data_IF_818226586583
#
_entry.id   IF_818226586583
#
_cell.length_a   1.000
_cell.length_b   1.000
_cell.length_c   1.000
_cell.angle_alpha   90.00
_cell.angle_beta   90.00
_cell.angle_gamma   90.00
#
_symmetry.space_group_name_H-M   'P 1'
#
loop_
_entity.id
_entity.type
_entity.pdbx_description
1 polymer ?
#
# COMPACT_ATOMS: atom_id res chain seq x y z
N UNK A 1 -19.54 7.30 29.92
CA UNK A 1 -18.24 8.38 30.07
C UNK A 1 -17.10 7.73 28.71
N UNK A 2 -17.29 6.15 28.42
CA UNK A 2 -16.32 5.89 27.46
C UNK A 2 -16.33 6.77 26.33
N UNK A 3 -17.60 6.53 25.94
CA UNK A 3 -18.26 7.53 24.20
C UNK A 3 -17.60 8.63 24.73
N UNK A 4 -17.50 9.57 25.44
CA UNK A 4 -17.18 10.83 25.84
C UNK A 4 -15.35 11.04 25.58
N UNK A 5 -15.07 9.80 25.93
CA UNK A 5 -13.39 10.06 25.42
C UNK A 5 -12.87 9.54 24.36
N UNK A 6 -14.13 8.61 23.54
CA UNK A 6 -13.87 8.32 22.27
C UNK A 6 -14.18 9.22 21.48
N UNK A 7 -15.13 10.40 21.58
CA UNK A 7 -15.88 11.51 20.68
C UNK A 7 -14.69 12.51 21.00
N UNK A 8 -13.97 12.81 21.97
CA UNK A 8 -13.14 13.93 22.34
C UNK A 8 -11.77 13.62 21.82
N UNK A 9 -11.51 12.68 21.33
CA UNK A 9 -9.92 12.60 20.92
C UNK A 9 -9.68 12.84 19.98
N UNK A 10 -9.00 14.08 19.35
CA UNK A 10 -9.39 14.26 18.03
C UNK A 10 -8.39 13.13 16.61
N UNK A 11 -7.77 11.99 17.72
CA UNK A 11 -7.41 11.26 17.11
C UNK A 11 -7.90 10.42 16.61
N UNK A 12 -9.31 10.30 16.83
CA UNK A 12 -10.29 9.28 16.15
C UNK A 12 -11.17 9.99 15.28
N UNK A 13 -10.84 11.60 14.87
CA UNK A 13 -12.24 11.98 13.95
C UNK A 13 -10.99 12.65 12.92
N UNK A 14 -10.03 12.41 12.82
CA UNK A 14 -9.05 12.60 11.47
C UNK A 14 -9.50 13.03 10.24
N UNK A 15 -9.56 11.36 10.04
CA UNK A 15 -10.15 11.12 8.66
C UNK A 15 -11.60 11.04 8.09
N UNK A 16 -12.16 11.41 9.29
CA UNK A 16 -14.06 11.04 9.09
C UNK A 16 -14.79 12.34 9.80
N UNK A 17 -15.70 12.91 9.27
CA UNK A 17 -16.75 13.65 9.45
C UNK A 17 -17.57 13.22 10.70
N UNK A 18 -18.38 13.96 11.14
CA UNK A 18 -19.51 13.75 12.21
C UNK A 18 -20.41 12.50 11.66
N UNK A 19 -20.71 13.12 10.16
CA UNK A 19 -21.80 12.25 9.37
C UNK A 19 -21.24 10.49 9.10
N UNK A 20 -19.77 10.71 8.81
CA UNK A 20 -19.86 9.35 7.91
C UNK A 20 -19.74 8.34 9.38
N UNK A 21 -19.27 9.01 10.46
CA UNK A 21 -19.20 7.99 11.77
C UNK A 21 -20.47 7.85 12.09
N UNK A 22 -21.77 8.54 11.66
CA UNK A 22 -23.18 8.15 11.95
C UNK A 22 -23.10 7.37 11.54
N UNK A 23 -23.40 7.46 9.66
CA UNK A 23 -23.15 5.93 8.97
C UNK A 23 -23.13 5.26 9.68
N UNK A 24 -21.99 5.07 9.92
CA UNK A 24 -21.48 3.55 10.46
C UNK A 24 -22.15 3.26 11.89
N UNK A 25 -22.41 3.78 12.55
CA UNK A 25 -23.48 3.77 13.81
C UNK A 25 -24.71 3.25 13.41
N UNK A 26 -25.03 3.81 12.46
CA UNK A 26 -26.44 3.69 11.98
C UNK A 26 -26.56 1.99 11.18
N UNK A 27 -25.51 1.46 10.68
CA UNK A 27 -25.17 0.52 9.76
C UNK A 27 -25.02 -0.46 10.67
N UNK A 28 -24.31 -0.47 11.56
CA UNK A 28 -24.04 -1.57 12.57
C UNK A 28 -25.15 -1.82 14.05
N UNK A 29 -26.37 -0.68 13.87
CA UNK A 29 -26.66 -0.82 14.98
C UNK A 29 -26.44 -0.50 16.08
N UNK A 30 -25.35 -0.17 16.96
CA UNK A 30 -24.36 -0.77 17.70
C UNK A 30 -23.39 0.57 17.81
N UNK A 31 -22.97 0.77 19.13
CA UNK A 31 -21.59 1.75 19.22
C UNK A 31 -20.15 0.14 18.93
N UNK A 32 -19.36 1.25 18.02
CA UNK A 32 -18.06 0.98 17.33
C UNK A 32 -17.42 0.02 19.16
N UNK A 33 -16.60 -0.75 18.84
CA UNK A 33 -14.58 -1.07 19.20
C UNK A 33 -14.32 0.06 18.72
N UNK A 34 -12.40 0.55 20.00
CA UNK A 34 -11.80 0.98 19.20
C UNK A 34 -10.82 0.33 17.87
N UNK A 35 -10.63 -0.84 17.78
CA UNK A 35 -10.62 -1.64 16.55
C UNK A 35 -11.19 -1.21 15.45
N UNK A 36 -12.46 -1.37 15.85
CA UNK A 36 -13.56 -1.19 14.91
C UNK A 36 -13.47 -0.01 14.08
N UNK A 37 -13.21 1.28 15.41
CA UNK A 37 -13.09 2.15 14.08
C UNK A 37 -12.00 2.80 13.98
N UNK A 38 -10.70 2.03 14.43
CA UNK A 38 -9.45 2.01 13.49
C UNK A 38 -9.69 1.75 11.69
N UNK A 39 -10.17 0.36 11.80
CA UNK A 39 -10.51 -0.62 10.90
C UNK A 39 -11.55 0.78 9.96
N UNK A 40 -12.38 1.42 10.26
CA UNK A 40 -12.94 1.82 9.39
C UNK A 40 -12.68 3.50 8.81
N UNK A 41 -11.86 3.84 9.87
CA UNK A 41 -10.79 4.71 9.73
C UNK A 41 -9.68 4.16 8.67
N UNK A 42 -9.09 3.84 8.26
CA UNK A 42 -8.05 3.18 7.39
C UNK A 42 -8.92 2.76 6.16
N UNK A 43 -9.98 2.25 6.46
CA UNK A 43 -10.92 1.63 5.56
C UNK A 43 -11.53 2.92 4.50
N UNK A 44 -11.59 3.89 5.45
CA UNK A 44 -12.26 4.87 4.69
C UNK A 44 -11.67 6.24 4.24
N UNK A 45 -10.74 6.28 4.60
CA UNK A 45 -10.15 7.32 4.18
C UNK A 45 -9.92 7.16 2.32
N UNK A 46 -9.51 8.53 1.87
CA UNK A 46 -9.04 8.65 0.17
C UNK A 46 -8.54 7.81 0.00
N UNK A 47 -7.37 7.63 0.31
CA UNK A 47 -6.18 6.80 -0.14
C UNK A 47 -6.41 4.95 -0.36
N UNK A 48 -7.37 4.69 0.51
CA UNK A 48 -8.30 3.36 0.63
C UNK A 48 -9.30 3.09 -0.47
N UNK A 49 -10.25 4.14 0.02
CA UNK A 49 -11.60 3.78 -0.97
C UNK A 49 -11.84 5.22 -1.72
N UNK A 50 -11.12 6.00 -2.46
CA UNK A 50 -10.98 6.81 -3.40
C UNK A 50 -12.22 7.40 -3.42
N UNK A 51 -13.17 7.77 -2.75
CA UNK A 51 -14.07 8.36 -2.18
C UNK A 51 -14.42 9.81 -2.82
N UNK A 52 -13.60 10.87 -3.34
CA UNK A 52 -13.68 11.95 -3.93
C UNK A 52 -13.00 11.64 -5.49
N UNK A 53 -11.70 11.05 -5.47
CA UNK A 53 -11.04 10.72 -6.93
C UNK A 53 -11.45 9.80 -7.82
N UNK A 54 -12.42 8.99 -7.19
CA UNK A 54 -12.92 7.65 -8.34
C UNK A 54 -13.57 8.29 -9.44
N UNK A 55 -14.59 9.41 -9.31
CA UNK A 55 -15.18 10.13 -10.38
C UNK A 55 -14.50 10.32 -11.35
N UNK A 56 -13.18 10.78 -11.12
CA UNK A 56 -11.95 11.23 -11.95
C UNK A 56 -11.61 10.15 -12.80
N UNK A 57 -10.86 9.25 -12.04
CA UNK A 57 -10.17 8.22 -12.09
C UNK A 57 -11.47 7.24 -13.27
N UNK A 58 -12.87 6.94 -13.08
CA UNK A 58 -13.33 6.35 -13.96
C UNK A 58 -13.55 7.27 -15.89
N UNK A 59 -12.55 8.79 -15.71
CA UNK A 59 -12.67 9.02 -16.67
C UNK A 59 -11.28 8.73 -17.82
N UNK A 60 -10.41 8.00 -17.08
CA UNK A 60 -9.24 7.44 -17.77
C UNK A 60 -9.94 6.30 -18.97
N UNK A 61 -8.99 5.85 -20.06
CA UNK A 61 -9.14 5.05 -20.79
C UNK A 61 -8.74 3.86 -20.17
N UNK A 62 -9.73 2.69 -19.58
CA UNK A 62 -9.14 1.86 -19.06
C UNK A 62 -9.49 0.32 -20.02
N UNK A 63 -10.21 0.42 -21.03
CA UNK A 63 -11.36 -0.09 -21.90
C UNK A 63 -10.56 -0.43 -23.40
N UNK A 64 -9.39 -1.34 -23.64
CA UNK A 64 -9.15 -1.65 -25.17
C UNK A 64 -8.94 -2.78 -25.27
N UNK A 65 -8.69 -3.55 -26.50
CA UNK A 65 -8.47 -4.55 -27.06
C UNK A 65 -7.36 -5.35 -26.25
N UNK A 66 -6.33 -4.62 -25.98
CA UNK A 66 -4.90 -4.85 -25.64
C UNK A 66 -5.19 -4.53 -24.06
N UNK A 67 -6.14 -4.23 -23.05
CA UNK A 67 -6.45 -4.43 -21.92
C UNK A 67 -6.88 -5.92 -21.58
N UNK A 68 -5.95 -6.57 -20.18
CA UNK A 68 -6.20 -7.77 -19.60
C UNK A 68 -7.08 -7.83 -18.68
N UNK A 69 -5.90 -6.47 -17.81
CA UNK A 69 -6.78 -6.34 -16.68
C UNK A 69 -6.85 -4.72 -16.66
N UNK A 70 -7.60 -4.45 -16.41
CA UNK A 70 -8.20 -2.78 -16.03
C UNK A 70 -8.41 -2.62 -14.51
N UNK A 71 -8.75 -1.69 -13.72
CA UNK A 71 -8.77 -1.20 -12.27
C UNK A 71 -9.11 -2.24 -11.78
N UNK A 72 -9.43 -2.42 -10.34
CA UNK A 72 -9.72 -3.32 -9.56
C UNK A 72 -8.99 -4.70 -8.97
N UNK A 73 -7.28 -4.48 -9.46
CA UNK A 73 -6.91 -5.35 -8.87
C UNK A 73 -5.47 -4.49 -8.95
N UNK A 74 -4.27 -5.38 -8.22
CA UNK A 74 -3.11 -4.84 -7.95
C UNK A 74 -2.28 -3.80 -8.73
N UNK A 75 -2.48 -4.84 -10.17
CA UNK A 75 -1.90 -4.18 -11.07
C UNK A 75 -2.76 -4.05 -12.68
N UNK A 76 -2.23 -3.55 -13.41
CA UNK A 76 -3.08 -3.57 -14.83
C UNK A 76 -2.66 -4.19 -15.69
N UNK A 77 -2.71 -4.69 -15.97
CA UNK A 77 -2.58 -5.52 -17.09
C UNK A 77 -2.73 -5.39 -18.53
N UNK A 78 -1.59 -5.79 -19.94
CA UNK A 78 -1.75 -5.39 -21.33
C UNK A 78 -1.17 -6.59 -22.13
N UNK A 79 -1.98 -6.75 -22.98
CA UNK A 79 -1.53 -7.90 -24.00
C UNK A 79 -0.19 -7.40 -24.75
N UNK A 80 1.10 -8.19 -24.81
CA UNK A 80 1.89 -7.83 -25.76
C UNK A 80 2.15 -8.67 -26.67
N UNK A 81 0.35 -9.27 -26.90
CA UNK A 81 0.39 -11.03 -27.98
C UNK A 81 0.99 -11.83 -27.51
N UNK A 82 0.91 -13.12 -28.19
CA UNK A 82 1.09 -14.41 -28.10
C UNK A 82 0.70 -14.77 -26.51
N UNK A 83 1.67 -15.27 -25.82
CA UNK A 83 1.36 -15.53 -24.09
C UNK A 83 1.97 -14.57 -23.61
N UNK A 84 2.31 -13.87 -23.58
CA UNK A 84 3.21 -12.81 -23.17
C UNK A 84 1.96 -11.10 -22.85
N UNK A 85 2.02 -10.73 -21.60
CA UNK A 85 1.81 -9.79 -20.88
C UNK A 85 2.65 -8.80 -19.87
N UNK A 86 2.23 -7.61 -19.73
CA UNK A 86 3.22 -6.76 -19.14
C UNK A 86 1.95 -6.32 -18.09
N UNK A 87 2.39 -6.42 -16.94
CA UNK A 87 1.76 -5.69 -15.78
C UNK A 87 2.63 -5.03 -15.31
N UNK A 88 1.84 -3.57 -14.91
CA UNK A 88 2.22 -2.61 -14.38
C UNK A 88 1.50 -1.50 -13.56
N UNK A 89 2.22 -1.03 -12.80
CA UNK A 89 1.29 0.31 -11.74
C UNK A 89 2.40 1.57 -10.95
N UNK A 90 1.72 2.23 -10.99
CA UNK A 90 2.30 3.74 -10.30
C UNK A 90 1.68 3.73 -8.95
N UNK A 91 2.01 4.06 -8.18
CA UNK A 91 1.71 4.74 -6.46
C UNK A 91 2.80 5.75 -6.47
N UNK A 92 1.93 7.07 -5.67
CA UNK A 92 2.30 7.80 -5.15
C UNK A 92 2.98 7.22 -3.13
N UNK A 93 4.25 7.81 -3.25
CA UNK A 93 4.55 7.75 -1.61
C UNK A 93 5.03 9.15 -1.38
N UNK A 94 4.55 9.96 -1.32
CA UNK A 94 4.44 11.98 -1.19
C UNK A 94 4.75 12.60 0.45
N UNK A 95 4.15 12.07 1.14
CA UNK A 95 4.01 12.35 2.44
C UNK A 95 5.23 11.45 3.28
N UNK A 96 5.42 10.33 3.05
CA UNK A 96 6.40 9.76 3.33
C UNK A 96 7.62 10.30 3.46
N UNK A 97 8.06 10.32 1.89
CA UNK A 97 9.30 10.81 1.61
C UNK A 97 9.46 11.94 1.97
N UNK A 98 9.12 12.79 2.28
CA UNK A 98 9.10 14.20 2.76
C UNK A 98 9.46 13.93 4.36
N UNK A 99 8.77 13.39 5.52
CA UNK A 99 9.13 13.22 5.94
C UNK A 99 10.27 12.56 6.43
N UNK A 100 10.41 11.57 6.04
CA UNK A 100 12.05 10.54 5.70
C UNK A 100 12.60 9.64 4.43
N UNK A 101 12.84 10.76 3.73
CA UNK A 101 13.64 10.61 2.21
C UNK A 101 13.28 9.19 1.86
N UNK A 102 14.78 8.51 2.45
CA UNK A 102 15.43 7.44 2.24
C UNK A 102 14.41 6.21 2.53
N UNK A 103 13.49 6.40 3.86
CA UNK A 103 12.32 5.31 3.95
C UNK A 103 11.00 5.52 3.13
N UNK A 104 10.91 6.40 3.19
CA UNK A 104 9.43 6.67 2.67
C UNK A 104 9.88 6.27 1.17
N UNK A 105 10.49 6.81 0.47
CA UNK A 105 10.90 6.38 -1.22
C UNK A 105 11.19 5.01 -1.26
N UNK A 106 12.24 4.23 -0.42
CA UNK A 106 12.63 2.88 -0.86
C UNK A 106 11.16 2.36 -0.37
N UNK A 107 10.00 2.57 0.77
CA UNK A 107 8.93 1.53 1.31
C UNK A 107 7.87 2.02 -0.24
N UNK A 108 7.92 3.46 -0.89
CA UNK A 108 7.30 3.43 -1.90
C UNK A 108 8.11 2.24 -3.22
N UNK A 109 9.17 2.15 -3.87
CA UNK A 109 9.52 1.43 -4.24
C UNK A 109 8.75 0.06 -3.97
N UNK A 110 9.18 -1.00 -2.83
CA UNK A 110 9.01 -2.04 -2.11
C UNK A 110 7.60 -2.52 -2.75
N UNK A 111 6.48 -0.93 -1.98
CA UNK A 111 4.92 -1.57 -2.37
C UNK A 111 4.65 -1.80 -3.87
N UNK A 112 4.75 -0.84 -4.66
CA UNK A 112 4.80 -1.08 -6.41
C UNK A 112 5.54 -2.31 -6.76
N UNK A 113 6.25 -2.89 -6.38
CA UNK A 113 6.76 -3.64 -6.31
C UNK A 113 5.98 -5.41 -6.56
N UNK A 114 5.41 -5.34 -4.88
CA UNK A 114 4.49 -6.12 -4.29
C UNK A 114 3.36 -6.39 -5.24
N UNK A 115 2.91 -5.24 -5.41
CA UNK A 115 1.49 -5.38 -6.43
C UNK A 115 2.24 -5.70 -8.02
N UNK A 116 3.09 -5.76 -8.49
CA UNK A 116 3.50 -6.50 -9.32
C UNK A 116 3.24 -7.97 -9.55
N UNK A 117 4.46 -8.53 -7.96
CA UNK A 117 4.07 -9.83 -8.20
C UNK A 117 3.22 -10.55 -7.73
N UNK A 118 2.18 -9.76 -6.63
CA UNK A 118 0.88 -10.02 -6.63
C UNK A 118 0.18 -10.83 -8.08
N UNK A 119 0.24 -9.88 -9.06
CA UNK A 119 -0.27 -10.71 -10.37
C UNK A 119 0.27 -11.47 -11.11
N UNK A 120 1.54 -12.24 -9.93
CA UNK A 120 1.85 -13.94 -10.78
C UNK A 120 3.15 -12.99 -11.83
N UNK A 121 3.16 -11.57 -12.04
CA UNK A 121 4.28 -10.94 -13.02
C UNK A 121 5.79 -10.81 -12.07
N UNK A 122 6.80 -11.21 -12.88
CA UNK A 122 8.29 -10.88 -12.17
C UNK A 122 8.26 -9.30 -13.15
N UNK A 123 8.79 -8.65 -11.64
CA UNK A 123 9.37 -7.45 -11.61
C UNK A 123 10.36 -7.46 -12.65
N UNK A 124 10.38 -6.58 -13.50
CA UNK A 124 11.56 -6.54 -14.97
C UNK A 124 12.64 -4.81 -15.03
N UNK A 125 11.65 -4.12 -14.02
CA UNK A 125 12.23 -2.18 -14.31
C UNK A 125 11.04 -2.02 -13.27
N UNK A 126 11.94 -0.32 -12.64
CA UNK A 126 10.91 0.40 -12.09
C UNK A 126 11.43 2.01 -12.82
N UNK A 127 10.80 2.87 -12.40
CA UNK A 127 10.87 4.04 -12.99
C UNK A 127 10.21 4.95 -12.26
N UNK A 128 10.12 6.30 -11.97
CA UNK A 128 10.07 7.21 -11.31
C UNK A 128 9.57 8.73 -11.76
N UNK A 129 8.74 9.36 -11.16
CA UNK A 129 7.88 10.84 -11.29
C UNK A 129 8.22 11.50 -10.17
N UNK A 130 9.21 12.36 -10.09
CA UNK A 130 9.79 12.98 -9.29
C UNK A 130 9.72 14.09 -8.69
N UNK A 131 9.06 15.03 -7.84
CA UNK A 131 9.14 16.58 -7.98
C UNK A 131 9.68 16.98 -6.94
N UNK A 132 9.92 18.08 -6.68
CA UNK A 132 10.69 18.77 -5.46
C UNK A 132 10.69 20.74 -5.68
N UNK A 133 11.21 21.14 -4.56
CA UNK A 133 10.91 22.71 -4.73
C UNK A 133 12.11 22.98 -5.14
N UNK A 134 12.57 24.04 -4.96
CA UNK A 134 13.38 24.77 -5.87
C UNK A 134 15.30 24.30 -5.33
N UNK A 135 15.45 23.89 -6.04
CA UNK A 135 17.15 23.47 -5.86
C UNK A 135 17.94 24.10 -5.15
N UNK A 136 17.72 24.79 -5.36
CA UNK A 136 18.93 26.22 -4.09
C UNK A 136 18.23 25.71 -2.61
N UNK A 137 17.62 25.34 -2.22
CA UNK A 137 16.82 25.38 -1.05
C UNK A 137 17.83 24.03 -0.33
N UNK A 138 18.24 24.51 0.92
CA UNK A 138 18.88 23.47 1.52
C UNK A 138 17.65 21.68 1.79
N UNK A 139 17.14 22.39 2.18
CA UNK A 139 15.39 21.24 2.26
C UNK A 139 15.43 20.01 0.87
N UNK A 140 15.34 20.91 -0.17
CA UNK A 140 15.45 20.35 -1.33
C UNK A 140 16.14 19.38 -1.72
N UNK A 141 17.65 19.93 -1.33
CA UNK A 141 18.62 19.10 -1.53
C UNK A 141 18.70 18.08 -0.54
N UNK A 142 18.11 18.33 0.65
CA UNK A 142 18.08 16.96 1.60
C UNK A 142 17.08 15.66 1.31
N UNK A 143 15.99 16.32 0.49
CA UNK A 143 14.52 15.79 0.02
C UNK A 143 15.50 15.01 -0.65
N UNK A 144 16.10 15.15 -2.30
CA UNK A 144 16.23 14.82 -3.07
C UNK A 144 17.72 13.70 -3.16
N UNK A 145 18.08 14.17 -2.26
CA UNK A 145 19.39 12.89 -1.89
C UNK A 145 18.35 11.40 -0.80
N UNK A 146 17.88 11.82 0.24
CA UNK A 146 17.45 10.58 0.56
C UNK A 146 16.42 9.71 -0.29
N UNK A 147 15.61 10.39 -1.27
CA UNK A 147 14.74 9.99 -2.38
C UNK A 147 15.65 8.99 -2.95
N UNK A 148 16.65 9.21 -3.71
CA UNK A 148 17.40 9.03 -5.17
C UNK A 148 18.15 8.09 -4.26
N UNK A 149 18.40 7.74 -3.15
CA UNK A 149 19.12 6.90 -2.30
C UNK A 149 18.19 5.84 -2.07
N UNK A 150 16.85 6.14 -1.65
CA UNK A 150 16.12 5.18 -0.75
C UNK A 150 16.04 4.00 -2.35
N UNK A 151 15.50 4.89 -3.27
CA UNK A 151 15.01 4.26 -4.31
C UNK A 151 16.45 3.40 -4.74
N UNK A 152 17.36 4.01 -4.80
CA UNK A 152 18.38 2.92 -5.71
C UNK A 152 18.97 1.88 -4.63
N UNK A 153 19.18 1.97 -3.22
CA UNK A 153 19.05 1.19 -2.52
C UNK A 153 18.27 0.05 -2.65
N UNK A 154 17.06 0.19 -2.36
CA UNK A 154 15.79 -0.79 -2.40
C UNK A 154 15.92 -1.69 -3.73
N UNK A 155 16.16 -0.77 -5.15
CA UNK A 155 16.47 -1.39 -6.91
C UNK A 155 17.89 -2.30 -7.01
N UNK A 156 18.53 -1.95 -6.29
CA UNK A 156 19.82 -2.64 -5.95
C UNK A 156 19.55 -3.94 -5.15
N UNK A 157 19.52 -3.61 -4.14
CA UNK A 157 19.01 -4.92 -3.15
C UNK A 157 18.13 -5.67 -3.52
N UNK A 158 16.97 -5.70 -4.53
CA UNK A 158 16.63 -6.78 -5.06
C UNK A 158 16.72 -7.25 -6.31
N UNK A 159 17.65 -6.11 -6.87
CA UNK A 159 17.99 -6.98 -8.21
C UNK A 159 17.10 -5.95 -9.38
N UNK A 160 16.32 -5.02 -9.63
CA UNK A 160 15.43 -4.84 -10.19
C UNK A 160 16.02 -2.99 -10.66
N UNK A 161 16.60 -2.86 -12.09
CA UNK A 161 17.05 -1.69 -12.39
C UNK A 161 15.89 -0.90 -12.21
N UNK A 162 16.21 0.48 -12.11
CA UNK A 162 15.48 1.72 -12.26
C UNK A 162 15.73 2.30 -13.64
N UNK A 163 15.20 2.01 -14.76
CA UNK A 163 15.41 1.87 -16.18
C UNK A 163 14.85 3.89 -16.65
N UNK A 164 14.63 4.45 -16.17
CA UNK A 164 14.58 6.21 -16.18
C UNK A 164 13.01 6.67 -15.43
N UNK A 165 12.36 7.89 -15.86
CA UNK A 165 11.45 8.51 -15.37
C UNK A 165 12.03 10.05 -15.93
N UNK A 166 11.44 10.80 -14.51
CA UNK A 166 11.65 12.43 -14.93
C UNK A 166 11.63 12.68 -13.35
N UNK A 167 12.53 14.12 -12.98
CA UNK A 167 12.85 14.67 -11.98
C UNK A 167 12.63 16.20 -12.56
N UNK A 168 11.64 16.92 -11.99
CA UNK A 168 11.36 18.21 -11.86
C UNK A 168 11.52 19.31 -10.54
N UNK A 169 11.65 20.56 -10.54
CA UNK A 169 12.14 21.21 -10.11
C UNK A 169 10.81 22.89 -9.86
N UNK A 170 10.64 22.97 -8.88
CA UNK A 170 9.56 23.96 -8.86
C UNK A 170 9.20 24.66 -7.71
N UNK A 171 9.12 25.54 -7.29
CA UNK A 171 8.44 26.55 -6.16
C UNK A 171 7.04 25.44 -5.70
N UNK A 172 6.24 25.29 -5.93
CA UNK A 172 4.83 25.20 -5.88
C UNK A 172 5.20 23.52 -4.47
N UNK A 173 6.07 22.76 -5.02
CA UNK A 173 6.89 21.67 -4.06
C UNK A 173 7.80 21.88 -3.30
N UNK A 174 8.07 23.37 -3.11
CA UNK A 174 8.84 23.79 -1.86
C UNK A 174 8.54 22.74 -0.36
N UNK A 175 6.90 22.55 -0.32
CA UNK A 175 6.19 22.14 1.26
C UNK A 175 5.73 20.79 0.70
N UNK A 176 5.94 20.56 -0.30
CA UNK A 176 5.18 18.84 -0.65
C UNK A 176 5.56 18.25 -2.30
N UNK A 177 6.66 17.66 -1.72
CA UNK A 177 7.28 16.74 -2.99
C UNK A 177 6.64 16.11 -3.61
N UNK A 178 6.12 15.21 -4.54
CA UNK A 178 6.30 13.99 -5.57
C UNK A 178 6.89 13.36 -5.40
N UNK A 179 6.67 11.99 -5.22
CA UNK A 179 7.83 10.67 -5.26
C UNK A 179 6.55 9.99 -5.85
N UNK A 180 6.41 9.73 -6.75
CA UNK A 180 5.79 8.25 -7.74
C UNK A 180 6.82 7.24 -7.80
N UNK A 181 6.71 6.04 -7.48
CA UNK A 181 7.53 4.79 -7.93
C UNK A 181 6.00 3.83 -9.03
N UNK A 182 6.97 3.71 -10.03
CA UNK A 182 6.29 2.69 -11.15
C UNK A 182 7.43 1.74 -11.17
N UNK A 183 6.43 0.52 -11.23
CA UNK A 183 7.02 -1.06 -11.41
C UNK A 183 6.32 -1.63 -12.69
N UNK A 184 7.15 -2.38 -13.57
CA UNK A 184 6.75 -3.22 -15.07
C UNK A 184 7.05 -4.29 -14.47
N UNK A 185 6.42 -5.57 -14.66
CA UNK A 185 6.72 -6.43 -14.63
C UNK A 185 6.29 -7.78 -15.76
N UNK A 186 7.12 -8.64 -16.15
CA UNK A 186 6.60 -9.79 -17.11
C UNK A 186 5.74 -10.30 -16.68
N UNK A 187 4.70 -10.92 -17.52
CA UNK A 187 3.56 -12.40 -16.82
C UNK A 187 3.23 -13.41 -18.34
N UNK A 188 3.13 -14.26 -17.90
CA UNK A 188 2.14 -14.99 -18.82
C UNK A 188 0.84 -15.28 -18.79
N UNK A 189 -0.25 -14.81 -19.89
CA UNK A 189 -1.51 -15.04 -20.03
C UNK A 189 -1.99 -15.57 -18.91
N UNK A 190 -1.95 -17.03 -19.09
CA UNK A 190 -1.80 -17.92 -18.07
C UNK A 190 -1.91 -18.20 -16.92
N UNK A 191 -1.09 -17.46 -16.76
CA UNK A 191 -0.44 -17.64 -14.88
C UNK A 191 -0.51 -16.11 -14.06
N UNK A 192 -1.55 -15.50 -14.91
CA UNK A 192 -1.79 -14.07 -13.99
C UNK A 192 -2.61 -14.59 -13.17
N UNK A 193 -2.38 -14.01 -11.64
CA UNK A 193 -2.99 -14.56 -10.72
C UNK A 193 -3.88 -13.37 -9.95
N UNK A 194 -4.55 -13.40 -9.21
CA UNK A 194 -5.60 -12.48 -8.56
C UNK A 194 -5.57 -12.41 -7.45
N UNK A 195 -5.87 -11.50 -6.71
CA UNK A 195 -6.57 -11.26 -5.09
C UNK A 195 -8.10 -12.03 -4.62
N UNK A 196 -8.70 -12.28 -5.63
CA UNK A 196 -9.95 -13.05 -5.43
C UNK A 196 -9.68 -14.32 -5.19
N UNK A 197 -9.90 -14.60 -3.77
CA UNK A 197 -10.33 -16.32 -3.47
C UNK A 197 -11.83 -16.85 -4.14
N UNK A 198 -11.35 -18.31 -4.62
CA UNK A 198 -12.22 -19.04 -5.17
C UNK A 198 -13.41 -20.22 -4.07
N UNK A 199 -12.76 -20.51 -3.32
CA UNK A 199 -13.54 -21.31 -2.54
C UNK A 199 -13.91 -20.72 -1.00
N UNK A 200 -14.95 -21.08 -0.41
CA UNK A 200 -15.12 -21.21 0.78
C UNK A 200 -14.83 -22.10 1.66
N UNK A 201 -13.49 -21.75 2.94
CA UNK A 201 -13.27 -22.27 4.09
C UNK A 201 -11.65 -22.37 3.73
N UNK A 202 -11.31 -22.22 3.04
CA UNK A 202 -9.75 -22.06 2.67
C UNK A 202 -9.40 -20.88 4.04
N UNK A 203 -7.90 -21.42 3.85
CA UNK A 203 -7.06 -21.03 5.06
C UNK A 203 -6.50 -19.82 4.96
N UNK A 204 -6.63 -18.71 5.57
CA UNK A 204 -5.35 -17.61 5.45
C UNK A 204 -4.51 -18.20 5.71
N UNK A 205 -3.10 -17.49 4.99
CA UNK A 205 -1.58 -17.83 5.23
C UNK A 205 -1.45 -16.27 4.90
N UNK A 206 -0.21 -16.13 6.40
CA UNK A 206 0.25 -14.62 6.49
C UNK A 206 2.11 -15.34 6.06
N UNK A 207 2.66 -14.46 4.63
CA UNK A 207 4.15 -14.87 4.60
C UNK A 207 4.70 -13.63 4.52
N UNK A 208 5.98 -13.60 4.89
CA UNK A 208 6.75 -12.70 4.90
C UNK A 208 7.29 -12.11 6.46
N UNK A 209 7.48 -10.54 6.49
CA UNK A 209 8.47 -10.22 7.25
C UNK A 209 7.17 -9.99 8.91
N UNK A 210 7.53 -10.07 10.18
CA UNK A 210 7.01 -10.42 11.30
C UNK A 210 6.40 -8.65 11.21
N UNK A 211 5.22 -8.67 12.04
CA UNK A 211 4.27 -7.26 12.08
C UNK A 211 4.47 -6.48 13.38
N UNK A 212 5.27 -5.31 13.03
CA UNK A 212 5.69 -4.38 13.65
C UNK A 212 4.45 -2.84 14.07
N UNK A 213 5.15 -1.98 14.85
CA UNK A 213 4.64 -1.00 15.37
C UNK A 213 4.39 0.05 13.93
N UNK A 214 5.35 -0.44 12.88
CA UNK A 214 5.77 0.75 11.76
C UNK A 214 4.52 1.38 10.57
N UNK A 215 4.27 2.47 10.56
CA UNK A 215 3.08 2.85 9.21
C UNK A 215 1.84 2.62 10.07
N UNK A 216 1.70 2.48 11.08
CA UNK A 216 0.28 2.59 12.07
C UNK A 216 -0.50 3.85 12.02
N UNK A 217 -1.32 4.14 11.15
CA UNK A 217 -1.94 5.75 10.35
C UNK A 217 -1.53 5.96 9.33
N UNK A 218 -0.13 5.32 8.41
CA UNK A 218 0.43 5.67 7.28
C UNK A 218 -0.64 5.82 6.20
N UNK A 219 -1.83 5.08 6.13
CA UNK A 219 -2.83 6.04 4.94
C UNK A 219 -3.63 6.84 5.24
N UNK A 220 -3.73 6.94 6.62
CA UNK A 220 -4.48 8.24 7.15
C UNK A 220 -3.58 9.33 7.05
N UNK A 221 -2.56 9.10 7.23
CA UNK A 221 -1.23 10.52 7.14
C UNK A 221 -0.99 11.22 5.07
N UNK A 222 -1.27 9.53 4.85
CA UNK A 222 -1.03 9.89 3.24
C UNK A 222 -2.45 10.83 2.87
N UNK A 223 -3.32 10.91 3.35
CA UNK A 223 -4.11 11.73 3.19
C UNK A 223 -5.16 13.10 3.79
N UNK A 224 -3.67 13.06 4.42
CA UNK A 224 -3.54 14.26 5.54
C UNK A 224 -2.97 15.93 4.77
N UNK A 225 -3.67 16.82 5.67
CA UNK A 225 -3.27 18.31 5.30
C UNK A 225 -1.62 18.40 6.06
N UNK A 226 -0.49 18.78 5.28
CA UNK A 226 0.94 18.48 5.87
C UNK A 226 1.06 20.34 6.25
N UNK A 227 1.66 19.86 7.65
CA UNK A 227 2.47 21.14 7.81
C UNK A 227 3.81 20.98 8.74
N UNK A 228 4.58 21.56 8.30
CA UNK A 228 5.67 21.46 8.99
C UNK A 228 6.04 21.18 10.05
N UNK A 229 5.15 21.50 11.52
CA UNK A 229 5.11 21.37 12.18
C UNK A 229 4.90 19.57 13.13
N UNK A 230 4.41 19.39 11.83
CA UNK A 230 3.73 17.98 12.39
C UNK A 230 5.09 17.08 12.18
N UNK A 231 6.19 17.54 11.39
CA UNK A 231 6.98 16.12 10.74
C UNK A 231 7.41 15.17 12.32
N UNK A 232 8.01 15.94 12.87
CA UNK A 232 8.62 14.88 14.48
C UNK A 232 7.58 14.18 14.82
N UNK A 233 6.47 14.43 15.04
CA UNK A 233 4.95 13.70 15.60
C UNK A 233 4.78 12.76 14.69
N UNK A 234 4.98 12.87 12.84
CA UNK A 234 4.40 11.84 12.39
C UNK A 234 5.46 10.77 11.67
N UNK A 235 6.83 11.39 12.14
CA UNK A 235 8.05 10.20 11.92
C UNK A 235 7.85 8.79 11.92
N UNK A 236 6.96 8.72 13.84
CA UNK A 236 6.82 7.26 13.70
C UNK A 236 5.83 6.49 12.78
N UNK A 237 4.93 6.96 12.50
CA UNK A 237 4.04 6.76 11.12
C UNK A 237 4.91 6.12 9.20
N UNK A 238 6.32 6.33 9.44
CA UNK A 238 6.86 6.23 7.91
C UNK A 238 7.38 4.43 8.37
N UNK A 239 6.83 4.22 7.41
CA UNK A 239 7.32 2.45 7.20
C UNK A 239 9.03 2.75 7.13
N UNK A 240 9.59 1.27 7.16
CA UNK A 240 10.74 0.94 7.05
C UNK A 240 10.95 -0.12 5.90
N UNK A 241 11.22 -0.39 4.91
CA UNK A 241 11.41 -1.39 4.31
C UNK A 241 12.64 -2.03 3.92
N UNK A 242 12.77 -3.55 3.98
CA UNK A 242 13.86 -4.25 3.63
C UNK A 242 13.74 -5.20 2.42
N UNK A 243 14.41 -4.59 1.37
CA UNK A 243 14.50 -5.00 0.15
C UNK A 243 15.54 -6.27 0.30
N UNK A 244 16.36 -6.75 0.89
CA UNK A 244 16.32 -8.26 1.16
C UNK A 244 15.22 -9.58 1.66
N UNK A 245 14.36 -8.70 2.70
CA UNK A 245 13.41 -9.85 2.93
C UNK A 245 12.44 -10.06 1.54
N UNK A 246 12.43 -8.75 0.76
CA UNK A 246 11.69 -8.19 -0.38
C UNK A 246 11.89 -9.33 -1.26
N UNK A 247 13.00 -9.14 -1.46
CA UNK A 247 13.60 -10.09 -2.64
C UNK A 247 13.11 -11.38 -2.21
N UNK A 248 13.17 -12.22 -1.33
CA UNK A 248 13.18 -13.68 -0.73
C UNK A 248 11.73 -14.32 -0.94
N UNK A 249 11.00 -12.47 -0.55
CA UNK A 249 9.36 -13.02 -0.41
C UNK A 249 8.95 -12.96 -1.67
N UNK A 250 9.52 -12.36 -3.02
CA UNK A 250 8.79 -12.44 -4.44
C UNK A 250 9.05 -13.39 -4.40
N UNK A 251 10.47 -13.85 -4.80
CA UNK A 251 11.10 -15.39 -5.19
C UNK A 251 9.70 -16.78 -4.53
N UNK A 252 9.67 -16.81 -3.32
CA UNK A 252 8.93 -17.58 -2.60
C UNK A 252 7.63 -17.74 -3.42
N UNK A 253 6.81 -16.15 -3.44
CA UNK A 253 5.49 -16.01 -3.65
C UNK A 253 5.45 -16.82 -4.91
N UNK A 254 6.10 -16.29 -5.81
CA UNK A 254 5.66 -16.59 -7.33
C UNK A 254 6.01 -18.02 -7.79
N UNK A 255 6.95 -18.64 -6.50
CA UNK A 255 7.27 -20.04 -6.90
C UNK A 255 6.04 -20.33 -6.22
N UNK A 256 5.10 -20.40 -5.02
CA UNK A 256 4.56 -20.56 -4.78
C UNK A 256 2.93 -20.88 -5.55
N UNK A 257 3.10 -18.93 -6.19
CA UNK A 257 1.81 -19.45 -6.92
C UNK A 257 2.00 -20.38 -8.41
N UNK A 258 3.37 -20.91 -8.68
CA UNK A 258 3.14 -21.60 -9.63
C UNK A 258 2.85 -23.25 -9.38
N UNK A 259 3.23 -23.48 -8.13
CA UNK A 259 3.04 -24.96 -7.66
C UNK A 259 1.20 -25.29 -7.56
N UNK A 260 0.30 -23.93 -7.76
CA UNK A 260 -0.89 -24.22 -7.78
C UNK A 260 -1.60 -24.94 -5.85
N UNK A 261 -0.65 -24.41 -4.90
CA UNK A 261 -1.32 -24.67 -3.68
C UNK A 261 -1.97 -23.43 -3.27
N UNK A 262 -1.95 -22.27 -4.14
CA UNK A 262 -2.68 -21.13 -3.21
C UNK A 262 -3.81 -20.45 -4.30
N UNK A 263 -4.51 -20.20 -3.89
CA UNK A 263 -5.58 -19.80 -5.12
C UNK A 263 -5.44 -18.21 -5.15
N UNK A 264 -5.44 -17.69 -4.50
CA UNK A 264 -5.30 -15.97 -4.07
C UNK A 264 -4.52 -15.38 -3.41
N UNK A 265 -4.06 -14.54 -3.81
CA UNK A 265 -2.88 -13.12 -3.14
C UNK A 265 -2.84 -11.95 -3.16
N UNK A 266 -2.68 -11.42 -2.13
CA UNK A 266 -2.93 -9.88 -1.58
C UNK A 266 -1.76 -9.43 -1.22
N UNK A 267 -1.19 -8.49 -1.44
CA UNK A 267 -0.13 -7.60 -0.58
C UNK A 267 -1.07 -6.93 0.46
N UNK A 268 0.05 -6.67 1.54
CA UNK A 268 -0.23 -5.65 2.84
C UNK A 268 0.70 -4.46 2.91
N UNK A 269 0.01 -3.87 1.85
CA UNK A 269 0.18 -2.32 1.82
C UNK A 269 -0.43 -1.50 3.10
N UNK A 270 -0.89 -0.34 3.13
CA UNK A 270 -1.67 0.62 3.23
C UNK A 270 -2.72 -0.37 3.93
N UNK A 271 -2.97 0.04 5.52
CA UNK A 271 -3.67 -0.64 6.62
C UNK A 271 -3.44 -2.02 6.76
N UNK A 272 -2.56 -2.51 6.40
CA UNK A 272 -1.94 -4.02 6.06
C UNK A 272 -2.74 -5.08 6.39
N UNK A 273 -2.97 -5.91 7.48
CA UNK A 273 -3.87 -7.47 7.07
C UNK A 273 -5.25 -6.65 7.31
N UNK A 274 -5.96 -5.67 7.39
CA UNK A 274 -7.21 -5.18 7.37
C UNK A 274 -7.32 -4.87 5.99
N UNK A 275 -6.78 -4.29 5.23
CA UNK A 275 -7.20 -3.92 3.90
C UNK A 275 -6.72 -5.46 2.94
N UNK A 276 -6.14 -5.75 2.68
CA UNK A 276 -5.80 -7.08 2.19
C UNK A 276 -6.65 -7.87 2.41
N UNK A 277 -6.94 -8.38 3.76
CA UNK A 277 -8.30 -9.02 4.05
C UNK A 277 -9.66 -8.90 3.54
N UNK A 278 -10.10 -7.65 4.00
CA UNK A 278 -11.33 -6.69 3.16
C UNK A 278 -11.23 -7.11 2.02
N UNK A 279 -9.94 -6.89 1.46
CA UNK A 279 -10.56 -6.12 -0.10
C UNK A 279 -10.64 -7.90 -0.86
N UNK A 280 -9.60 -9.03 -0.36
CA UNK A 280 -9.39 -10.66 -0.65
C UNK A 280 -11.07 -11.07 -0.59
N UNK A 281 -11.90 -10.33 0.65
CA UNK A 281 -13.20 -11.19 1.00
C UNK A 281 -14.39 -10.28 0.36
N UNK A 282 -13.74 -8.72 -0.18
CA UNK A 282 -14.89 -7.94 -1.07
C UNK A 282 -14.40 -8.70 -2.29
N UNK A 283 -13.42 -8.91 -3.15
CA UNK A 283 -13.53 -9.61 -4.24
C UNK A 283 -14.04 -11.20 -4.55
N UNK A 284 -13.70 -11.87 -3.45
CA UNK A 284 -14.43 -13.11 -3.22
C UNK A 284 -16.14 -13.05 -2.72
N UNK A 285 -16.66 -11.82 -2.34
CA UNK A 285 -17.85 -12.03 -1.89
C UNK A 285 -18.08 -12.86 -0.38
N UNK A 286 -17.19 -12.81 0.39
CA UNK A 286 -17.29 -14.15 1.16
C UNK A 286 -16.55 -13.17 2.47
N UNK A 287 -17.02 -13.95 3.85
CA UNK A 287 -16.72 -13.05 4.85
C UNK A 287 -15.42 -13.35 5.22
N UNK A 288 -14.39 -13.20 6.35
CA UNK A 288 -13.26 -13.41 6.22
C UNK A 288 -13.36 -13.52 8.16
N UNK A 289 -12.61 -14.53 8.59
CA UNK A 289 -11.86 -14.88 10.74
C UNK A 289 -10.48 -15.07 10.16
N UNK A 290 -10.22 -14.19 11.21
CA UNK A 290 -8.87 -13.94 11.59
C UNK A 290 -8.10 -14.11 12.87
N UNK A 291 -7.24 -15.06 13.27
CA UNK A 291 -6.70 -15.14 14.52
C UNK A 291 -5.78 -13.94 14.73
N UNK A 292 -5.85 -13.20 15.39
CA UNK A 292 -4.50 -12.20 15.59
C UNK A 292 -3.78 -12.37 16.25
N UNK A 293 -3.62 -13.59 17.56
CA UNK A 293 -2.70 -14.33 17.87
C UNK A 293 -1.81 -15.17 17.81
N UNK A 294 -2.26 -15.50 15.75
CA UNK A 294 -1.36 -16.13 14.89
C UNK A 294 -0.43 -15.67 14.17
N UNK A 295 -0.61 -14.36 14.55
CA UNK A 295 -0.06 -13.30 13.47
C UNK A 295 1.22 -12.99 14.17
N UNK A 296 2.36 -13.38 13.14
CA UNK A 296 3.82 -13.36 13.54
C UNK A 296 4.26 -11.76 14.06
N UNK A 297 5.11 -11.70 15.34
CA UNK A 297 5.01 -9.85 16.28
C UNK A 297 6.23 -9.96 15.83
N UNK A 298 6.90 -8.72 15.56
CA UNK A 298 8.11 -8.50 16.44
C UNK A 298 8.39 -8.17 17.85
N UNK A 299 7.56 -7.91 18.39
CA UNK A 299 7.16 -7.08 20.13
C UNK A 299 5.92 -7.46 20.18
N UNK A 300 5.51 -7.29 21.37
CA UNK A 300 3.63 -7.07 21.69
C UNK A 300 3.11 -6.15 21.46
N UNK A 301 2.26 -6.61 20.80
CA UNK A 301 1.04 -5.74 19.96
C UNK A 301 0.28 -5.86 20.67
N UNK A 302 -1.08 -4.79 20.80
CA UNK A 302 -2.68 -4.54 20.87
C UNK A 302 -3.31 -4.93 18.98
N UNK A 303 -5.05 -5.92 19.55
CA UNK A 303 -5.64 -6.25 18.47
C UNK A 303 -5.45 -4.68 17.54
N UNK A 304 -5.62 -3.88 17.89
CA UNK A 304 -5.73 -2.02 16.88
C UNK A 304 -4.25 -1.91 16.36
N UNK A 305 -3.18 -2.14 16.63
CA UNK A 305 -1.84 -2.30 16.88
C UNK A 305 -1.80 -3.47 15.25
N UNK A 306 -2.00 -4.26 15.80
CA UNK A 306 -2.03 -5.51 14.53
C UNK A 306 -2.77 -5.02 13.50
N UNK A 307 -4.18 -4.82 13.29
CA UNK A 307 -5.19 -4.02 12.74
C UNK A 307 -4.65 -3.50 11.53
N UNK A 308 -3.66 -2.13 12.10
CA UNK A 308 -3.43 -1.01 11.59
C UNK A 308 -1.99 -0.85 10.90
N UNK A 309 -0.96 -2.25 11.46
CA UNK A 309 0.57 -1.70 11.02
C UNK A 309 0.51 -2.31 9.36
N UNK A 310 1.38 -1.22 8.99
CA UNK A 310 1.58 -0.90 7.73
C UNK A 310 3.18 -1.64 7.61
N UNK A 311 3.56 -2.14 8.34
CA UNK A 311 4.75 -3.41 8.42
C UNK A 311 4.89 -3.71 7.16
N UNK A 312 6.20 -3.59 6.07
CA UNK A 312 6.61 -3.89 4.75
C UNK A 312 6.67 -5.51 4.62
N UNK A 313 6.89 -5.72 3.31
CA UNK A 313 7.67 -7.07 2.88
C UNK A 313 6.58 -8.27 3.60
N UNK A 314 5.29 -8.29 3.47
CA UNK A 314 3.93 -9.00 4.00
C UNK A 314 3.35 -9.13 2.78
N UNK A 315 2.55 -10.67 3.14
CA UNK A 315 1.54 -11.31 2.27
C UNK A 315 0.59 -11.91 2.48
N UNK A 316 -0.60 -11.69 2.13
CA UNK A 316 -1.98 -12.56 2.52
C UNK A 316 -2.55 -13.76 1.23
N UNK A 317 -2.39 -15.09 1.51
CA UNK A 317 -2.83 -15.75 1.02
C UNK A 317 -4.09 -16.13 1.17
N UNK A 318 -4.81 -17.07 -0.01
CA UNK A 318 -5.81 -18.26 0.50
C UNK A 318 -5.41 -19.11 -0.59
#
# INVERSE_FOLDING_TARGET
>A
EMLSCLVGSEMCIRDRTLDEFQVIRKYLNRDLSIEELGIFSAMWNEHCCYKTSKKWLKKLPTDNEIVIQGPGENAGVIDLQDNDGIAFKIESHNHPSYIEPFNGSATGVGGILRDIFTMGARPIATLDSIRFGLIETEKTKYLLNGVVHGIGHYGNCIGIPNIGGECEFESTYDFNNLVNAMAVGHVQKDKIFYSKPKSIGGLIVYIGSKTGKDGIHGASMASDVFSEEDEDEKRPSVQVGDPFMEKLLMEGCLELMSSGLIESMQDMGAAGITSSSVEMASKGNVGVHINLDKVPLRQPLSAYEILLSESQERMLAV
#
